data_IF_163032988751
#
_entry.id   IF_163032988751
#
_cell.length_a   1.000
_cell.length_b   1.000
_cell.length_c   1.000
_cell.angle_alpha   90.00
_cell.angle_beta   90.00
_cell.angle_gamma   90.00
#
_symmetry.space_group_name_H-M   'P 1'
#
loop_
_entity.id
_entity.type
_entity.pdbx_description
1 polymer ?
#
# COMPACT_ATOMS: atom_id res chain seq x y z
N UNK A 1 -44.92 36.60 -14.18
CA UNK A 1 -44.60 36.79 -14.85
C UNK A 1 -43.97 38.47 -14.99
N UNK A 2 -42.80 38.59 -15.29
CA UNK A 2 -41.57 38.32 -16.08
C UNK A 2 -40.40 37.74 -15.75
N UNK A 3 -39.66 36.45 -16.26
CA UNK A 3 -38.12 36.46 -16.10
C UNK A 3 -37.28 37.75 -17.03
N UNK A 4 -36.09 37.55 -16.58
CA UNK A 4 -35.44 38.06 -17.27
C UNK A 4 -33.85 37.86 -16.70
N UNK A 5 -33.04 37.08 -16.91
CA UNK A 5 -31.11 37.05 -16.74
C UNK A 5 -30.32 37.45 -15.42
N UNK A 6 -30.11 36.22 -14.92
CA UNK A 6 -29.05 36.57 -13.99
C UNK A 6 -27.77 35.62 -15.13
N UNK A 7 -26.64 37.03 -15.37
CA UNK A 7 -25.90 36.53 -16.09
C UNK A 7 -24.61 35.82 -15.43
N UNK A 8 -24.58 34.66 -14.21
CA UNK A 8 -23.54 34.58 -14.22
C UNK A 8 -22.70 33.13 -14.70
N UNK A 9 -21.75 33.76 -15.04
CA UNK A 9 -20.39 33.29 -15.97
C UNK A 9 -19.85 32.07 -15.45
N UNK A 10 -19.83 30.81 -16.25
CA UNK A 10 -19.07 29.72 -15.82
C UNK A 10 -17.35 29.97 -15.59
N UNK A 11 -17.37 30.30 -14.03
CA UNK A 11 -15.73 30.29 -13.57
C UNK A 11 -15.71 28.85 -14.23
N UNK A 12 -14.61 28.63 -14.71
CA UNK A 12 -13.70 27.60 -15.49
C UNK A 12 -12.59 27.69 -14.09
N UNK A 13 -12.80 26.23 -13.20
CA UNK A 13 -11.88 25.82 -11.94
C UNK A 13 -10.22 25.42 -12.30
N UNK A 14 -9.52 26.90 -12.86
CA UNK A 14 -8.43 26.66 -13.25
C UNK A 14 -7.30 25.97 -11.66
N UNK A 15 -7.24 24.65 -11.73
CA UNK A 15 -6.09 23.61 -11.19
C UNK A 15 -4.79 24.77 -10.52
N UNK A 16 -5.46 25.12 -9.14
CA UNK A 16 -4.33 25.72 -8.17
C UNK A 16 -3.37 24.90 -8.23
N UNK A 17 -2.17 24.68 -8.42
CA UNK A 17 -0.78 23.83 -7.78
C UNK A 17 0.06 24.90 -8.72
N UNK A 18 0.94 24.81 -7.84
CA UNK A 18 2.40 25.64 -8.49
C UNK A 18 2.85 24.11 -9.75
N UNK A 19 2.83 24.53 -10.44
CA UNK A 19 3.12 23.85 -11.81
C UNK A 19 4.84 24.42 -11.97
N UNK A 20 5.92 23.90 -11.03
CA UNK A 20 7.46 24.43 -11.02
C UNK A 20 8.21 23.48 -12.36
N UNK A 21 8.12 23.97 -13.46
CA UNK A 21 8.75 23.11 -14.87
C UNK A 21 10.41 22.71 -14.18
N UNK A 22 10.28 21.60 -14.31
CA UNK A 22 12.06 21.17 -14.08
C UNK A 22 12.68 22.38 -14.76
N UNK A 23 13.77 22.83 -13.80
CA UNK A 23 15.21 23.19 -14.70
C UNK A 23 15.83 22.27 -14.66
N UNK A 24 16.20 22.20 -16.27
CA UNK A 24 17.29 21.20 -16.85
C UNK A 24 18.17 21.20 -16.38
N UNK A 25 18.64 20.14 -15.48
CA UNK A 25 19.79 19.72 -14.47
C UNK A 25 19.15 19.41 -12.97
N UNK A 26 18.04 20.01 -12.31
CA UNK A 26 17.90 20.32 -11.09
C UNK A 26 17.17 18.51 -10.51
N UNK A 27 17.64 18.01 -9.53
CA UNK A 27 17.04 16.88 -9.10
C UNK A 27 15.74 17.05 -8.58
N UNK A 28 15.10 16.37 -9.37
CA UNK A 28 13.45 15.70 -8.73
C UNK A 28 13.51 14.81 -7.04
N UNK A 29 13.12 15.92 -6.08
CA UNK A 29 12.66 15.43 -4.72
C UNK A 29 11.46 14.77 -4.99
N UNK A 30 11.55 13.22 -3.71
CA UNK A 30 9.94 12.70 -3.06
C UNK A 30 9.73 13.65 -2.09
N UNK A 31 8.26 14.42 -1.75
CA UNK A 31 8.28 14.84 -1.03
C UNK A 31 8.40 13.80 0.69
N UNK A 32 8.04 12.72 0.07
CA UNK A 32 7.52 11.56 1.30
C UNK A 32 8.52 10.73 1.70
N UNK A 33 9.83 11.00 0.81
CA UNK A 33 11.07 10.26 1.35
C UNK A 33 12.44 11.00 0.87
N UNK A 34 12.41 12.24 0.68
CA UNK A 34 13.30 13.00 0.60
C UNK A 34 14.69 12.41 -0.24
N UNK A 35 13.88 11.19 -1.29
CA UNK A 35 14.79 10.84 -2.04
C UNK A 35 14.96 11.90 -4.00
N UNK A 36 16.20 11.75 -4.16
CA UNK A 36 16.51 12.00 -5.35
C UNK A 36 16.86 11.80 -6.17
N UNK A 37 16.47 12.31 -7.39
CA UNK A 37 16.38 11.77 -9.38
C UNK A 37 16.60 12.42 -10.35
N UNK A 38 17.26 11.98 -11.06
CA UNK A 38 17.57 13.14 -12.13
C UNK A 38 16.80 13.25 -13.46
N UNK A 39 15.76 12.33 -13.32
CA UNK A 39 14.80 12.03 -14.42
C UNK A 39 13.45 11.89 -14.43
N UNK A 40 12.45 12.42 -14.84
CA UNK A 40 11.04 12.05 -14.25
C UNK A 40 10.43 10.69 -14.55
N UNK A 41 11.08 10.06 -15.35
CA UNK A 41 10.71 8.45 -15.15
C UNK A 41 10.89 7.73 -14.16
N UNK A 42 12.57 8.19 -13.70
CA UNK A 42 12.50 7.49 -12.19
C UNK A 42 11.78 7.58 -11.42
N UNK A 43 11.77 9.07 -10.99
CA UNK A 43 10.66 9.62 -10.13
C UNK A 43 9.10 8.89 -10.35
N UNK A 44 8.76 9.18 -11.25
CA UNK A 44 7.40 8.24 -11.80
C UNK A 44 7.49 6.59 -10.89
N UNK A 45 8.31 5.75 -11.62
CA UNK A 45 8.46 4.69 -10.96
C UNK A 45 8.82 4.52 -9.22
N UNK A 46 9.66 5.66 -8.76
CA UNK A 46 9.63 5.56 -7.48
C UNK A 46 8.66 6.08 -6.35
N UNK A 47 7.71 6.84 -7.11
CA UNK A 47 6.15 7.08 -6.66
C UNK A 47 5.37 5.90 -6.60
N UNK A 48 5.62 5.32 -7.75
CA UNK A 48 4.83 4.11 -7.57
C UNK A 48 4.93 3.22 -6.79
N UNK A 49 5.87 3.15 -6.07
CA UNK A 49 6.68 2.27 -4.64
C UNK A 49 5.97 2.54 -3.63
N UNK A 50 5.68 4.08 -3.71
CA UNK A 50 5.09 4.27 -2.64
C UNK A 50 3.66 4.26 -2.16
N UNK A 51 2.87 3.77 -3.73
CA UNK A 51 1.53 3.07 -3.29
C UNK A 51 0.95 1.92 -2.48
N UNK A 52 2.14 1.36 -2.58
CA UNK A 52 2.29 0.06 -1.13
C UNK A 52 3.02 0.59 0.00
N UNK A 53 2.46 1.72 0.81
CA UNK A 53 3.23 2.34 1.83
C UNK A 53 1.98 2.30 2.95
N UNK A 54 2.34 1.53 4.28
CA UNK A 54 1.37 1.73 5.41
C UNK A 54 1.12 3.31 5.98
N UNK A 55 0.24 3.80 5.90
CA UNK A 55 -0.05 5.51 6.24
C UNK A 55 0.54 5.25 7.72
N UNK A 56 -0.24 4.49 8.25
CA UNK A 56 0.06 4.41 9.98
C UNK A 56 1.69 4.35 10.55
N UNK A 57 2.33 3.88 9.84
CA UNK A 57 3.90 3.53 10.17
C UNK A 57 4.75 3.58 9.00
N UNK A 58 4.45 3.91 8.15
CA UNK A 58 5.42 4.35 7.07
C UNK A 58 5.93 3.25 6.62
N UNK A 59 5.33 1.62 6.43
CA UNK A 59 6.50 0.90 6.25
C UNK A 59 5.80 0.17 4.69
N UNK A 60 6.76 -0.07 4.10
CA UNK A 60 6.60 -0.23 2.35
C UNK A 60 6.39 -1.61 2.16
N UNK A 61 5.80 -2.08 1.12
CA UNK A 61 4.98 -3.58 1.17
C UNK A 61 5.43 -4.25 -0.52
N UNK A 62 6.06 -4.99 -0.51
CA UNK A 62 6.07 -5.56 -2.14
C UNK A 62 4.95 -5.49 -3.05
N UNK A 63 3.54 -5.95 -2.54
CA UNK A 63 2.34 -5.41 -3.23
C UNK A 63 1.21 -5.29 -2.17
N UNK A 64 0.32 -4.96 -2.81
CA UNK A 64 -1.12 -4.75 -2.23
C UNK A 64 -1.32 -5.48 -1.31
N UNK A 65 -1.88 -6.64 -2.16
CA UNK A 65 -1.81 -7.91 -1.16
C UNK A 65 -1.09 -8.14 0.53
N UNK A 66 0.14 -7.86 0.08
CA UNK A 66 1.29 -7.79 1.37
C UNK A 66 0.88 -6.70 2.57
N UNK A 67 0.52 -5.46 1.93
CA UNK A 67 0.28 -4.03 2.55
C UNK A 67 -1.05 -4.37 3.14
N UNK A 68 -2.51 -4.60 2.52
CA UNK A 68 -3.58 -5.23 2.97
C UNK A 68 -3.57 -6.38 4.25
N UNK A 69 -2.58 -7.16 3.99
CA UNK A 69 -2.48 -7.99 5.27
C UNK A 69 -2.22 -7.47 6.77
N UNK A 70 -0.76 -6.62 5.82
CA UNK A 70 -0.22 -5.93 7.35
C UNK A 70 -1.15 -5.05 8.50
N UNK A 71 -1.85 -4.38 7.15
CA UNK A 71 -3.30 -3.46 7.54
C UNK A 71 -3.94 -4.55 8.79
N UNK A 72 -4.10 -5.41 7.97
CA UNK A 72 -5.03 -6.77 8.98
C UNK A 72 -4.58 -7.20 10.10
N UNK A 73 -3.63 -7.42 10.11
CA UNK A 73 -3.10 -8.23 11.26
C UNK A 73 -1.84 -6.69 12.33
N UNK A 74 -2.02 -5.80 11.77
CA UNK A 74 -0.48 -4.74 13.12
C UNK A 74 -1.78 -3.61 12.92
N UNK A 75 -3.01 -2.77 12.47
CA UNK A 75 -3.63 -1.91 12.42
C UNK A 75 -4.97 -1.89 12.37
N UNK A 76 -5.75 -3.72 12.59
CA UNK A 76 -7.41 -3.56 12.53
C UNK A 76 -7.34 -3.83 13.75
N UNK A 77 -7.74 -3.17 15.34
CA UNK A 77 -8.43 -3.71 15.99
C UNK A 77 -9.09 -4.73 16.05
N UNK A 78 -10.18 -4.83 15.73
CA UNK A 78 -10.67 -5.88 15.61
C UNK A 78 -10.66 -7.07 15.24
N UNK A 79 -9.24 -7.26 14.19
CA UNK A 79 -8.69 -8.51 13.65
C UNK A 79 -8.38 -9.19 15.23
N UNK A 80 -7.38 -8.54 16.08
CA UNK A 80 -6.83 -8.53 17.52
C UNK A 80 -8.40 -9.37 17.84
N UNK A 81 -9.45 -8.30 18.14
CA UNK A 81 -10.06 -8.83 19.28
C UNK A 81 -10.37 -10.67 19.06
N UNK A 82 -11.05 -10.41 17.88
CA UNK A 82 -11.27 -11.75 16.98
C UNK A 82 -10.45 -12.87 17.42
N UNK A 83 -8.87 -12.26 16.85
CA UNK A 83 -7.95 -13.57 17.65
C UNK A 83 -7.78 -14.05 19.42
N UNK A 84 -7.63 -13.03 19.96
CA UNK A 84 -8.10 -13.29 21.22
C UNK A 84 -9.35 -13.67 21.55
N UNK A 85 -9.97 -14.16 20.73
CA UNK A 85 -11.55 -14.86 21.00
C UNK A 85 -10.75 -16.40 20.04
N UNK A 86 -10.12 -16.53 20.31
CA UNK A 86 -9.56 -17.98 19.64
C UNK A 86 -10.18 -17.89 17.85
N UNK A 87 -9.97 -17.35 17.23
CA UNK A 87 -10.39 -17.13 15.71
C UNK A 87 -9.44 -17.04 14.87
N UNK A 88 -9.48 -17.73 13.49
CA UNK A 88 -8.56 -17.62 12.73
C UNK A 88 -8.55 -16.37 12.21
N UNK A 89 -7.49 -15.91 12.09
CA UNK A 89 -7.21 -14.75 11.06
C UNK A 89 -5.89 -13.83 10.40
N UNK A 90 -4.98 -15.17 10.07
CA UNK A 90 -3.88 -15.11 9.56
C UNK A 90 -3.88 -15.77 7.95
N UNK A 91 -4.49 -14.44 7.09
CA UNK A 91 -4.88 -15.16 5.88
C UNK A 91 -3.64 -15.73 5.12
N UNK A 92 -3.61 -16.64 4.16
CA UNK A 92 -2.56 -17.12 3.07
C UNK A 92 -2.09 -15.73 2.23
N UNK A 93 -0.79 -16.14 2.01
CA UNK A 93 -0.34 -14.43 1.27
C UNK A 93 -0.87 -14.64 0.13
N UNK A 94 -1.17 -14.93 -0.54
CA UNK A 94 -1.98 -16.03 -2.13
C UNK A 94 -3.27 -15.99 -1.85
N UNK A 95 -4.07 -15.63 -0.58
CA UNK A 95 -5.29 -15.12 -0.56
C UNK A 95 -6.06 -14.56 -1.38
N UNK A 96 -5.85 -13.34 -1.91
CA UNK A 96 -6.22 -12.92 -3.13
C UNK A 96 -5.82 -13.16 -4.77
N UNK A 97 -5.05 -14.06 -4.88
CA UNK A 97 -4.69 -14.22 -5.85
C UNK A 97 -4.65 -15.78 -6.74
N UNK A 98 -4.51 -16.49 -5.67
CA UNK A 98 -4.60 -18.05 -6.34
C UNK A 98 -5.11 -18.71 -5.86
N UNK A 99 -6.71 -17.93 -5.44
CA UNK A 99 -7.85 -18.95 -5.38
C UNK A 99 -7.56 -19.54 -3.50
N UNK A 100 -5.91 -19.22 -2.98
CA UNK A 100 -6.17 -20.04 -1.51
C UNK A 100 -7.12 -19.61 -0.71
N UNK A 101 -7.67 -20.18 -0.10
CA UNK A 101 -8.73 -19.45 1.14
C UNK A 101 -8.25 -19.58 2.25
N UNK A 102 -7.28 -20.16 2.06
CA UNK A 102 -6.27 -20.70 3.82
C UNK A 102 -6.55 -19.23 4.84
N UNK A 103 -7.10 -19.63 5.51
CA UNK A 103 -6.79 -18.59 7.32
C UNK A 103 -6.28 -19.74 8.19
N UNK A 104 -5.12 -19.35 8.73
CA UNK A 104 -4.28 -19.59 9.91
C UNK A 104 -4.64 -19.54 11.18
N UNK A 105 -4.39 -19.78 12.36
CA UNK A 105 -4.57 -19.27 13.32
C UNK A 105 -3.16 -18.68 14.06
N UNK A 106 -1.98 -18.99 13.29
CA UNK A 106 -0.90 -18.28 13.87
C UNK A 106 0.07 -17.92 12.80
N UNK A 107 0.71 -17.02 12.60
CA UNK A 107 2.11 -16.68 11.97
C UNK A 107 2.59 -18.13 11.34
N UNK A 108 3.48 -18.50 12.19
CA UNK A 108 3.97 -19.93 12.32
C UNK A 108 3.02 -20.82 11.13
N UNK A 109 1.90 -20.90 11.66
CA UNK A 109 1.24 -22.35 10.87
C UNK A 109 0.95 -21.25 9.30
N UNK A 110 1.06 -20.39 9.14
CA UNK A 110 0.36 -19.88 7.87
C UNK A 110 2.00 -19.82 7.11
N UNK A 111 3.11 -19.88 8.06
CA UNK A 111 4.87 -20.04 7.15
C UNK A 111 5.01 -21.61 7.56
N UNK A 112 4.50 -22.52 7.58
CA UNK A 112 4.05 -23.96 7.38
C UNK A 112 3.55 -24.26 6.07
N UNK A 113 2.10 -23.76 6.44
CA UNK A 113 1.21 -23.96 5.13
C UNK A 113 2.00 -23.45 3.55
N UNK A 114 2.71 -22.13 4.24
CA UNK A 114 3.22 -21.55 2.63
C UNK A 114 4.71 -22.62 2.39
N UNK A 115 5.30 -22.73 2.92
CA UNK A 115 6.26 -24.01 2.25
C UNK A 115 5.70 -25.39 1.96
N UNK A 116 4.57 -25.99 2.56
CA UNK A 116 3.68 -27.05 2.18
C UNK A 116 3.15 -26.81 1.12
N UNK A 117 2.20 -26.29 0.78
CA UNK A 117 1.74 -25.87 0.17
C UNK A 117 1.80 -25.13 -1.47
N UNK A 118 2.36 -24.02 -1.11
CA UNK A 118 2.73 -23.05 -1.61
C UNK A 118 4.54 -22.97 -2.45
N UNK A 119 5.30 -24.13 -1.87
CA UNK A 119 6.74 -24.29 -2.14
C UNK A 119 7.81 -23.15 -1.83
N UNK A 120 7.48 -22.23 -1.11
CA UNK A 120 8.08 -21.29 -0.32
C UNK A 120 9.42 -21.85 -0.18
N UNK A 121 10.45 -21.15 -0.15
CA UNK A 121 12.03 -21.58 0.30
C UNK A 121 11.55 -21.23 1.39
N UNK A 122 12.27 -22.41 2.36
CA UNK A 122 12.87 -22.34 4.05
C UNK A 122 12.77 -20.95 4.68
N UNK A 123 13.91 -20.41 3.67
CA UNK A 123 14.56 -19.13 3.43
C UNK A 123 13.53 -17.87 3.28
N UNK A 124 12.38 -17.86 2.61
CA UNK A 124 11.81 -16.73 2.50
C UNK A 124 11.91 -16.13 3.90
N UNK A 125 11.57 -14.74 3.49
CA UNK A 125 11.33 -13.53 4.67
C UNK A 125 9.84 -13.75 4.86
N UNK A 126 9.10 -14.62 5.39
CA UNK A 126 7.96 -14.51 6.10
C UNK A 126 7.41 -13.69 7.09
N UNK A 127 8.04 -12.57 7.65
CA UNK A 127 8.10 -11.63 8.23
C UNK A 127 7.71 -10.43 7.82
N UNK A 128 7.80 -10.09 6.35
CA UNK A 128 8.05 -9.23 5.59
C UNK A 128 6.09 -8.63 5.74
N UNK A 129 5.16 -9.63 6.44
CA UNK A 129 3.85 -8.89 6.70
C UNK A 129 3.93 -7.91 8.12
N UNK A 130 4.98 -8.29 8.65
CA UNK A 130 4.85 -7.08 9.74
C UNK A 130 6.27 -6.27 9.76
N UNK A 131 7.13 -6.57 9.21
CA UNK A 131 8.12 -5.69 9.17
C UNK A 131 8.35 -4.53 8.27
N UNK A 132 7.52 -5.12 6.82
CA UNK A 132 7.90 -4.47 5.76
C UNK A 132 8.81 -4.88 5.28
N UNK A 133 9.42 -4.25 3.82
CA UNK A 133 10.64 -4.44 3.23
C UNK A 133 11.90 -3.26 3.50
N UNK A 134 11.04 -2.52 4.55
CA UNK A 134 12.07 -0.82 5.07
C UNK A 134 11.86 -1.40 6.82
#
# INVERSE_FOLDING_TARGET
MKRLRDDSEPQSLEPTGPTIPPIAGAPIQCPDCLAHFTDYASFELHVYNHNFTCHECNKSFPSKAFLNLHIDENHNPFLKIKQERGEKIFKCFLYSQDGCTKVCSSPKKRRLHMIDKHGYPKTFHFEVVNRGMK
#
